data_IF_944449015843
#
_entry.id   IF_944449015843
#
_cell.length_a   1.000
_cell.length_b   1.000
_cell.length_c   1.000
_cell.angle_alpha   90.00
_cell.angle_beta   90.00
_cell.angle_gamma   90.00
#
_symmetry.space_group_name_H-M   'P 1'
#
loop_
_entity.id
_entity.type
_entity.pdbx_description
1 polymer ?
#
# COMPACT_ATOMS: atom_id res chain seq x y z
N UNK A 1 29.67 -23.05 7.44
CA UNK A 1 29.05 -21.91 7.12
C UNK A 1 27.48 -22.55 7.19
N UNK A 2 26.28 -23.50 7.04
CA UNK A 2 25.49 -23.74 6.89
C UNK A 2 25.40 -24.26 8.26
N UNK A 3 26.21 -25.12 9.01
CA UNK A 3 26.52 -25.81 10.61
C UNK A 3 26.86 -24.22 11.40
N UNK A 4 27.33 -23.37 11.35
CA UNK A 4 27.36 -22.18 11.65
C UNK A 4 26.44 -21.28 12.02
N UNK A 5 25.80 -21.50 10.89
CA UNK A 5 23.96 -20.46 10.54
C UNK A 5 23.28 -20.98 11.55
N UNK A 6 23.49 -22.48 11.72
CA UNK A 6 22.40 -23.37 12.32
C UNK A 6 22.72 -23.17 13.96
N UNK A 7 23.96 -23.48 14.11
CA UNK A 7 24.35 -22.93 15.30
C UNK A 7 24.00 -21.45 15.83
N UNK A 8 24.52 -20.71 15.52
CA UNK A 8 23.60 -19.03 15.89
C UNK A 8 22.37 -18.89 15.69
N UNK A 9 21.65 -19.92 14.93
CA UNK A 9 20.10 -19.74 15.23
C UNK A 9 19.55 -20.28 16.22
N UNK A 10 19.87 -21.65 17.30
CA UNK A 10 20.08 -22.04 18.02
C UNK A 10 20.40 -21.61 19.36
N UNK A 11 21.05 -20.15 19.29
CA UNK A 11 21.27 -19.38 20.79
C UNK A 11 20.12 -18.87 20.86
N UNK A 12 19.96 -18.82 22.77
CA UNK A 12 18.39 -18.30 23.48
C UNK A 12 18.72 -16.65 22.79
N UNK A 13 17.60 -15.42 21.95
CA UNK A 13 17.64 -14.56 21.46
C UNK A 13 18.49 -14.11 22.98
N UNK A 14 19.54 -12.82 21.93
CA UNK A 14 20.26 -11.81 22.90
C UNK A 14 19.47 -10.74 23.13
N UNK A 15 19.40 -10.03 24.49
CA UNK A 15 18.76 -9.41 25.31
C UNK A 15 18.17 -8.09 24.05
N UNK A 16 19.00 -7.87 23.10
CA UNK A 16 19.01 -7.33 22.66
C UNK A 16 18.08 -7.09 21.00
N UNK A 17 18.00 -8.64 20.99
CA UNK A 17 16.32 -9.14 19.69
C UNK A 17 15.58 -8.93 20.77
N UNK A 18 15.00 -9.66 21.87
CA UNK A 18 13.99 -9.35 22.99
C UNK A 18 13.42 -8.33 22.99
N UNK A 19 14.28 -7.18 23.05
CA UNK A 19 13.70 -5.76 23.21
C UNK A 19 13.26 -5.51 21.82
N UNK A 20 13.76 -5.85 20.93
CA UNK A 20 13.16 -5.21 19.94
C UNK A 20 12.10 -6.10 18.88
N UNK A 21 12.35 -7.09 19.52
CA UNK A 21 10.45 -7.69 19.56
C UNK A 21 9.30 -7.71 19.80
N UNK A 22 9.64 -6.91 21.21
CA UNK A 22 8.90 -6.39 22.28
C UNK A 22 8.31 -5.04 21.82
N UNK A 23 9.52 -4.26 21.22
CA UNK A 23 9.14 -2.92 20.84
C UNK A 23 8.55 -2.47 19.89
N UNK A 24 9.51 -3.20 18.16
CA UNK A 24 9.63 -2.83 17.17
C UNK A 24 8.05 -3.63 16.37
N UNK A 25 7.56 -4.85 17.15
CA UNK A 25 6.10 -5.66 16.47
C UNK A 25 4.58 -5.02 16.87
N UNK A 26 4.78 -4.16 17.93
CA UNK A 26 4.07 -3.68 19.10
C UNK A 26 4.13 -1.94 18.25
N UNK A 27 4.68 -1.56 18.05
CA UNK A 27 5.03 -0.50 17.06
C UNK A 27 4.25 -0.33 16.05
N UNK A 28 4.87 -1.41 14.62
CA UNK A 28 3.75 -1.81 13.94
C UNK A 28 2.37 -1.51 14.05
N UNK A 29 1.91 -2.59 14.96
CA UNK A 29 0.69 -2.80 15.98
C UNK A 29 -0.78 -1.34 16.35
N UNK A 30 0.46 -0.40 16.79
CA UNK A 30 0.34 0.89 17.57
C UNK A 30 -0.03 1.49 16.47
N UNK A 31 1.03 1.92 15.31
CA UNK A 31 1.04 2.66 14.07
C UNK A 31 -0.46 2.16 13.51
N UNK A 32 -0.60 0.98 13.15
CA UNK A 32 -2.18 1.10 11.99
C UNK A 32 -3.60 1.36 13.27
N UNK A 33 -3.09 1.03 14.09
CA UNK A 33 -4.54 0.65 15.20
C UNK A 33 -4.85 2.39 15.41
N UNK A 34 -3.90 3.62 15.48
CA UNK A 34 -4.11 4.85 15.21
C UNK A 34 -4.13 5.46 14.49
N UNK A 35 -4.17 4.75 13.27
CA UNK A 35 -3.78 5.77 11.98
C UNK A 35 -4.92 5.88 11.44
N UNK A 36 -6.48 5.29 11.95
CA UNK A 36 -7.47 5.49 11.03
C UNK A 36 -8.03 7.09 11.90
N UNK A 37 -7.63 6.70 12.97
CA UNK A 37 -8.04 7.95 13.70
C UNK A 37 -7.04 9.49 13.91
N UNK A 38 -6.12 9.27 13.36
CA UNK A 38 -4.82 10.62 13.95
C UNK A 38 -3.62 9.59 13.00
N UNK A 39 -3.27 10.35 11.87
CA UNK A 39 -2.22 10.31 10.72
C UNK A 39 -0.55 11.13 11.15
N UNK A 40 -0.71 12.01 12.22
CA UNK A 40 0.10 12.96 12.67
C UNK A 40 0.42 11.76 13.98
N UNK A 41 -0.37 10.89 14.64
CA UNK A 41 0.11 10.43 15.83
C UNK A 41 0.64 8.66 15.37
N UNK A 42 0.16 8.25 14.44
CA UNK A 42 0.43 7.49 14.12
C UNK A 42 2.00 7.36 12.64
N UNK A 43 2.16 8.58 12.37
CA UNK A 43 3.25 9.15 12.20
C UNK A 43 4.33 9.09 12.87
N UNK A 44 3.67 9.77 14.24
CA UNK A 44 5.19 9.33 15.41
C UNK A 44 5.37 7.93 15.63
N UNK A 45 4.81 7.12 15.74
CA UNK A 45 4.74 5.75 16.22
C UNK A 45 5.67 5.49 15.31
N UNK A 46 5.18 5.40 14.36
CA UNK A 46 6.11 5.06 12.84
C UNK A 46 7.44 5.33 12.78
N UNK A 47 8.18 6.55 13.08
CA UNK A 47 9.58 6.97 12.99
C UNK A 47 9.86 6.53 14.28
N UNK A 48 9.59 6.50 15.47
CA UNK A 48 9.86 5.99 17.04
C UNK A 48 10.11 3.95 16.13
N UNK A 49 9.41 3.82 15.91
CA UNK A 49 9.19 2.18 15.35
C UNK A 49 10.66 1.79 14.48
N UNK A 50 10.81 3.08 13.53
CA UNK A 50 11.67 3.30 12.33
C UNK A 50 13.25 3.00 13.23
N UNK A 51 13.33 4.16 14.55
CA UNK A 51 14.37 4.86 14.74
C UNK A 51 14.85 3.16 15.65
N UNK A 52 14.16 2.38 16.18
CA UNK A 52 14.39 1.52 16.89
C UNK A 52 15.11 0.24 16.07
N UNK A 53 14.26 0.50 14.73
CA UNK A 53 14.75 -0.34 13.82
C UNK A 53 16.00 -0.68 12.93
N UNK A 54 16.37 1.01 13.48
CA UNK A 54 17.88 1.31 12.77
C UNK A 54 18.85 1.17 13.53
N UNK A 55 18.39 1.48 15.06
CA UNK A 55 20.19 0.67 16.18
C UNK A 55 19.46 -1.16 16.25
N UNK A 56 18.90 -1.43 15.90
CA UNK A 56 18.30 -3.00 15.71
C UNK A 56 19.38 -3.58 14.78
N UNK A 57 18.96 -3.19 13.32
CA UNK A 57 19.73 -3.58 12.44
C UNK A 57 21.46 -3.21 12.05
N UNK A 58 21.67 -2.20 13.13
CA UNK A 58 23.34 -1.29 13.47
C UNK A 58 23.81 -2.29 14.28
N UNK A 59 23.25 -2.81 15.06
CA UNK A 59 23.78 -3.78 16.28
C UNK A 59 23.61 -5.78 15.68
N UNK A 60 22.72 -6.12 14.75
CA UNK A 60 23.11 -7.18 14.05
C UNK A 60 23.11 -7.42 12.85
N UNK A 61 23.98 -6.19 12.06
CA UNK A 61 24.15 -5.90 10.77
C UNK A 61 25.15 -7.18 10.19
N UNK A 62 26.07 -8.14 10.54
CA UNK A 62 26.47 -9.14 10.01
C UNK A 62 25.73 -10.00 9.79
N UNK A 63 24.67 -10.59 11.02
CA UNK A 63 23.85 -11.81 10.59
C UNK A 63 22.76 -11.40 9.81
N UNK A 64 22.14 -10.02 9.64
CA UNK A 64 21.20 -9.53 8.77
C UNK A 64 22.01 -9.32 6.89
N UNK A 65 22.78 -9.22 7.07
CA UNK A 65 24.12 -9.21 5.58
C UNK A 65 24.08 -10.53 5.06
N UNK A 66 24.20 -11.72 5.71
CA UNK A 66 23.96 -12.81 6.13
C UNK A 66 22.92 -13.63 5.08
N UNK A 67 21.70 -12.96 5.38
CA UNK A 67 20.79 -13.66 5.17
C UNK A 67 19.96 -12.95 3.99
N UNK A 68 20.94 -12.70 2.46
CA UNK A 68 20.89 -11.99 1.07
C UNK A 68 19.33 -11.95 0.82
N UNK A 69 18.43 -13.07 0.85
CA UNK A 69 17.53 -13.23 0.22
C UNK A 69 16.13 -11.86 0.84
N UNK A 70 16.98 -12.08 2.20
CA UNK A 70 15.71 -10.68 3.07
C UNK A 70 16.43 -9.32 2.50
N UNK A 71 17.12 -9.32 1.82
CA UNK A 71 17.79 -7.64 1.67
C UNK A 71 17.04 -7.19 0.61
N UNK A 72 16.59 -8.07 -0.47
CA UNK A 72 16.08 -7.12 -1.68
C UNK A 72 14.86 -6.26 -1.91
N UNK A 73 13.80 -6.60 -0.75
CA UNK A 73 12.61 -5.86 -1.02
C UNK A 73 13.61 -4.47 0.06
N UNK A 74 13.71 -4.13 1.23
CA UNK A 74 14.30 -3.06 2.04
C UNK A 74 15.65 -2.03 1.18
N UNK A 75 16.15 -3.40 0.65
CA UNK A 75 17.33 -2.44 -0.53
C UNK A 75 16.48 -1.67 -1.76
N UNK A 76 15.72 -2.11 -2.56
CA UNK A 76 14.42 -1.11 -3.13
C UNK A 76 13.72 -0.13 -2.29
N UNK A 77 13.26 -0.10 -0.87
CA UNK A 77 12.89 0.59 -0.60
C UNK A 77 13.81 1.42 -0.17
N UNK A 78 14.89 1.34 0.69
CA UNK A 78 16.28 2.51 0.78
C UNK A 78 16.36 2.85 -0.67
N UNK A 79 16.64 2.64 -1.63
CA UNK A 79 17.19 3.08 -3.14
C UNK A 79 15.97 4.14 -3.43
N UNK A 80 15.02 4.10 -3.70
CA UNK A 80 13.68 4.72 -3.69
C UNK A 80 13.48 5.71 -2.68
N UNK A 81 13.62 5.80 -1.12
CA UNK A 81 13.97 6.37 -0.78
C UNK A 81 14.85 7.26 -0.71
N UNK A 82 16.02 7.15 -0.52
CA UNK A 82 17.15 7.94 -1.12
C UNK A 82 17.27 8.35 -2.43
N UNK A 83 16.79 8.12 -3.56
CA UNK A 83 16.39 8.84 -4.83
C UNK A 83 15.53 9.95 -4.66
N UNK A 84 14.49 9.50 -3.56
CA UNK A 84 13.37 11.12 -3.22
C UNK A 84 14.14 12.01 -2.86
N UNK A 85 14.90 11.68 -1.45
CA UNK A 85 15.73 12.37 -0.90
C UNK A 85 16.51 13.17 -1.22
N UNK A 86 17.27 12.49 -2.57
CA UNK A 86 18.59 13.44 -3.63
C UNK A 86 18.02 14.44 -4.35
N UNK A 87 16.78 13.54 -5.25
CA UNK A 87 16.03 14.32 -6.07
C UNK A 87 15.20 16.09 -5.38
N UNK A 88 14.55 15.79 -3.99
CA UNK A 88 14.08 16.97 -3.09
C UNK A 88 15.41 17.69 -3.06
N UNK A 89 16.43 17.30 -2.28
CA UNK A 89 17.28 18.00 -2.38
C UNK A 89 17.97 19.01 -3.16
N UNK A 90 17.84 18.22 -4.23
CA UNK A 90 18.78 19.04 -5.95
C UNK A 90 18.00 20.03 -6.75
N UNK A 91 16.52 20.10 -6.63
CA UNK A 91 15.50 20.58 -7.32
C UNK A 91 14.39 21.90 -6.02
N UNK A 92 14.17 21.47 -4.83
CA UNK A 92 13.34 22.10 -4.27
C UNK A 92 14.18 23.65 -3.52
N UNK A 93 13.50 24.63 -4.23
CA UNK A 93 13.30 25.91 -3.64
C UNK A 93 12.55 26.79 -2.66
N UNK A 94 13.29 27.25 -2.52
CA UNK A 94 12.26 27.90 -0.81
C UNK A 94 10.81 28.70 -1.38
N UNK A 95 11.37 29.18 -2.20
CA UNK A 95 10.37 30.27 -3.16
C UNK A 95 9.20 29.17 -4.43
N UNK A 96 9.42 27.80 -4.12
CA UNK A 96 8.85 27.06 -5.00
C UNK A 96 7.35 27.11 -5.14
N UNK A 97 6.49 27.36 -6.28
CA UNK A 97 4.98 27.35 -6.51
C UNK A 97 4.50 26.03 -5.87
N UNK A 98 5.16 25.09 -6.47
CA UNK A 98 4.90 23.53 -6.12
C UNK A 98 5.65 22.99 -4.72
N UNK A 99 5.28 23.70 -3.30
CA UNK A 99 5.75 22.68 -2.38
C UNK A 99 4.74 21.72 -1.87
N UNK A 100 4.07 21.53 -2.27
CA UNK A 100 3.19 20.11 -2.07
C UNK A 100 3.77 18.85 -2.42
N UNK A 101 4.13 19.13 -4.10
CA UNK A 101 5.21 17.41 -4.66
C UNK A 101 6.24 17.57 -4.11
N UNK A 102 7.12 18.30 -3.41
CA UNK A 102 8.52 18.32 -3.12
C UNK A 102 8.13 17.66 -1.52
N UNK A 103 7.26 18.38 -0.61
CA UNK A 103 6.76 17.71 0.80
C UNK A 103 6.41 16.19 0.51
N UNK A 104 5.28 16.00 -0.52
CA UNK A 104 5.03 14.48 -0.96
C UNK A 104 6.61 13.62 -0.70
N UNK A 105 7.02 13.94 -2.07
CA UNK A 105 8.36 13.40 -1.81
C UNK A 105 9.38 13.24 -0.92
N UNK A 106 9.62 14.09 0.11
CA UNK A 106 10.38 14.41 1.45
C UNK A 106 9.39 13.10 2.30
N UNK A 107 8.28 13.55 2.42
CA UNK A 107 7.97 12.18 4.10
C UNK A 107 7.91 11.31 3.23
N UNK A 108 7.64 11.26 1.98
CA UNK A 108 7.55 9.74 1.59
C UNK A 108 9.08 8.94 1.97
N UNK A 109 10.05 9.89 1.19
CA UNK A 109 11.14 9.28 1.11
C UNK A 109 11.87 8.70 2.78
N UNK A 110 11.65 9.44 4.01
CA UNK A 110 11.76 8.73 5.16
C UNK A 110 11.37 8.09 6.02
N UNK A 111 9.84 8.16 5.13
CA UNK A 111 8.92 6.75 5.42
C UNK A 111 9.38 5.64 4.50
N UNK A 112 9.79 5.47 3.27
CA UNK A 112 10.72 4.74 2.57
C UNK A 112 11.97 4.00 3.38
N UNK A 113 13.03 4.91 3.58
CA UNK A 113 13.91 4.76 4.35
C UNK A 113 13.72 3.73 5.90
N UNK A 114 13.05 4.64 6.35
CA UNK A 114 12.38 4.01 7.95
C UNK A 114 11.80 3.15 8.03
N UNK A 115 10.96 2.27 6.81
CA UNK A 115 10.06 1.38 6.24
C UNK A 115 11.33 0.14 5.95
N UNK A 116 11.90 0.30 5.11
CA UNK A 116 13.17 -0.33 4.80
C UNK A 116 13.82 -0.90 6.51
N UNK A 117 13.96 -0.43 7.02
CA UNK A 117 14.78 -0.70 8.47
C UNK A 117 13.82 -1.82 9.16
N UNK A 118 12.98 -1.58 9.22
CA UNK A 118 11.37 -1.70 9.79
C UNK A 118 11.10 -3.28 9.25
N UNK A 119 11.31 -3.16 8.14
CA UNK A 119 11.15 -4.74 7.31
C UNK A 119 12.29 -5.84 7.45
N UNK A 120 13.73 -4.80 7.07
CA UNK A 120 14.57 -5.85 7.11
C UNK A 120 14.66 -6.56 8.59
N UNK A 121 13.77 -5.89 9.83
CA UNK A 121 13.81 -5.83 11.72
C UNK A 121 12.78 -7.15 11.98
N UNK A 122 11.60 -6.57 11.12
CA UNK A 122 10.38 -7.69 11.38
C UNK A 122 10.63 -9.01 10.54
N UNK A 123 11.47 -8.90 9.12
CA UNK A 123 12.25 -10.55 8.76
C UNK A 123 12.99 -11.24 9.13
N UNK A 124 13.83 -10.38 10.01
CA UNK A 124 14.56 -11.29 10.47
C UNK A 124 14.71 -11.53 11.93
N UNK A 125 13.60 -10.63 12.47
CA UNK A 125 12.63 -11.71 13.65
C UNK A 125 11.73 -12.66 13.90
N UNK A 126 11.07 -12.38 12.60
CA UNK A 126 10.18 -13.26 12.10
C UNK A 126 10.72 -14.95 12.07
N UNK A 127 11.83 -14.63 11.77
CA UNK A 127 12.59 -16.22 11.78
C UNK A 127 12.47 -17.26 12.89
N UNK A 128 12.78 -16.16 14.03
CA UNK A 128 13.27 -16.69 15.48
C UNK A 128 11.83 -16.86 16.06
N UNK A 129 11.13 -16.06 16.01
CA UNK A 129 10.10 -16.22 17.24
C UNK A 129 8.90 -16.14 16.15
N UNK A 130 7.42 -17.23 16.90
CA UNK A 130 6.67 -16.91 16.28
C UNK A 130 5.02 -16.07 17.05
N UNK A 131 5.18 -15.12 17.36
CA UNK A 131 4.24 -14.70 17.92
C UNK A 131 3.32 -13.93 16.97
N UNK A 132 1.71 -14.88 16.96
CA UNK A 132 1.15 -14.80 16.14
C UNK A 132 -0.56 -13.52 16.59
N UNK A 133 -0.28 -12.29 16.44
CA UNK A 133 -1.36 -11.03 17.25
C UNK A 133 -2.70 -11.31 16.50
N UNK A 134 -2.83 -12.27 16.31
CA UNK A 134 -4.48 -12.60 15.54
C UNK A 134 -5.59 -11.42 16.54
N UNK A 135 -5.72 -11.27 17.32
CA UNK A 135 -6.79 -10.82 18.10
C UNK A 135 -6.16 -9.28 17.93
N UNK A 136 -5.07 -9.09 18.55
CA UNK A 136 -4.81 -7.26 17.47
C UNK A 136 -5.23 -6.83 16.97
N UNK A 137 -4.70 -7.52 15.45
CA UNK A 137 -4.74 -7.27 14.12
C UNK A 137 -6.82 -7.32 14.40
N UNK A 138 -6.91 -8.27 14.27
CA UNK A 138 -8.47 -8.58 13.83
C UNK A 138 -9.15 -7.14 15.02
N UNK A 139 -8.96 -6.87 16.31
CA UNK A 139 -9.52 -5.98 17.12
C UNK A 139 -9.26 -4.43 16.05
N UNK A 140 -7.92 -4.16 15.52
CA UNK A 140 -7.77 -3.06 14.92
C UNK A 140 -8.46 -3.03 13.81
N UNK A 141 -8.49 -3.84 13.04
CA UNK A 141 -9.70 -3.74 11.88
C UNK A 141 -11.06 -3.88 12.54
N UNK A 142 -11.48 -4.17 13.45
CA UNK A 142 -13.33 -3.81 13.87
C UNK A 142 -13.17 -2.76 14.19
N UNK A 143 -11.78 -2.30 15.16
CA UNK A 143 -12.01 -0.44 15.09
C UNK A 143 -12.12 0.49 14.59
N UNK A 144 -11.31 -0.09 13.40
CA UNK A 144 -11.57 1.17 11.88
C UNK A 144 -12.58 1.20 11.50
N UNK A 145 -13.31 -0.42 10.81
CA UNK A 145 -14.93 -0.39 10.55
C UNK A 145 -15.36 0.28 11.14
N UNK A 146 -15.51 0.37 12.70
CA UNK A 146 -16.54 0.76 13.45
C UNK A 146 -16.39 2.41 13.16
N UNK A 147 -15.49 3.50 13.18
CA UNK A 147 -14.91 4.60 12.61
C UNK A 147 -15.36 5.13 11.28
N UNK A 148 -15.34 4.03 10.93
CA UNK A 148 -15.79 4.43 8.84
C UNK A 148 -17.52 4.43 8.69
N UNK A 149 -18.03 3.31 9.57
CA UNK A 149 -19.67 3.46 9.74
C UNK A 149 -19.84 4.63 10.66
N UNK A 150 -19.85 4.96 11.76
CA UNK A 150 -19.71 6.31 12.50
C UNK A 150 -19.67 6.98 11.35
N UNK A 151 -19.06 7.44 10.61
CA UNK A 151 -18.52 8.77 9.95
C UNK A 151 -19.40 8.83 9.09
N UNK A 152 -20.00 7.43 7.77
CA UNK A 152 -21.07 7.39 7.07
C UNK A 152 -22.72 7.43 7.62
N UNK A 153 -22.48 7.65 8.91
CA UNK A 153 -24.17 7.14 9.82
C UNK A 153 -24.42 8.47 10.75
N UNK A 154 -23.35 9.41 11.26
CA UNK A 154 -23.41 9.97 12.38
C UNK A 154 -22.48 11.57 11.85
N UNK A 155 -21.94 11.62 10.56
CA UNK A 155 -20.60 12.89 10.79
C UNK A 155 -21.55 13.38 9.21
N UNK A 156 -22.51 13.02 8.79
CA UNK A 156 -23.25 13.94 7.12
C UNK A 156 -22.22 13.73 6.18
N UNK A 157 -21.20 13.01 6.62
CA UNK A 157 -20.04 12.60 5.18
C UNK A 157 -20.45 11.93 4.39
N UNK A 158 -21.21 12.10 3.03
CA UNK A 158 -21.46 11.50 1.60
C UNK A 158 -20.05 10.76 1.38
N UNK A 159 -19.45 11.12 1.43
CA UNK A 159 -18.19 9.59 1.21
C UNK A 159 -17.06 9.62 2.61
N UNK A 160 -16.68 8.32 2.92
CA UNK A 160 -16.06 8.20 3.86
C UNK A 160 -14.58 8.50 3.48
N UNK A 161 -14.21 9.16 4.04
CA UNK A 161 -12.35 9.85 4.26
C UNK A 161 -11.46 9.03 5.49
N UNK A 162 -12.10 8.74 6.72
CA UNK A 162 -11.23 8.88 8.13
C UNK A 162 -10.84 9.43 8.15
N UNK A 163 -9.55 9.70 8.84
CA UNK A 163 -8.78 10.92 8.99
C UNK A 163 -7.45 11.56 8.07
N UNK A 164 -7.45 10.67 6.76
CA UNK A 164 -6.91 10.84 5.60
C UNK A 164 -7.49 12.43 4.47
N UNK A 165 -8.46 12.63 5.22
CA UNK A 165 -9.04 13.72 4.07
C UNK A 165 -9.19 13.40 3.22
N UNK A 166 -9.15 12.41 2.17
CA UNK A 166 -9.49 11.77 1.11
C UNK A 166 -10.08 10.50 1.32
N UNK A 167 -11.32 10.07 0.57
CA UNK A 167 -11.93 8.95 0.59
C UNK A 167 -11.16 7.77 -0.38
N UNK A 168 -10.36 8.28 -1.29
CA UNK A 168 -9.66 7.06 -1.58
C UNK A 168 -8.16 6.51 -0.95
N UNK A 169 -7.86 7.55 -0.04
CA UNK A 169 -6.53 7.15 1.13
C UNK A 169 -7.69 5.89 2.09
N UNK A 170 -8.80 6.24 2.36
CA UNK A 170 -9.22 5.71 3.30
C UNK A 170 -9.57 4.15 2.92
N UNK A 171 -10.35 4.19 1.74
CA UNK A 171 -10.29 2.37 0.71
C UNK A 171 -8.79 2.38 0.58
N UNK A 172 -8.27 2.80 0.34
CA UNK A 172 -6.54 1.43 0.13
C UNK A 172 -6.27 1.40 2.07
N UNK A 173 -6.11 2.20 2.96
CA UNK A 173 -6.12 1.59 4.51
C UNK A 173 -6.84 0.54 4.67
N UNK A 174 -8.46 0.82 4.38
CA UNK A 174 -9.17 -0.32 4.49
C UNK A 174 -9.12 -1.62 3.85
N UNK A 175 -8.45 -1.58 2.66
CA UNK A 175 -8.15 -3.06 1.83
C UNK A 175 -6.86 -3.03 2.39
N UNK A 176 -5.78 -2.74 3.03
CA UNK A 176 -4.61 -3.39 3.62
C UNK A 176 -5.14 -3.73 4.97
N UNK A 177 -5.60 -3.31 5.91
CA UNK A 177 -6.46 -3.72 6.91
C UNK A 177 -7.17 -4.58 6.98
N UNK A 178 -8.08 -4.62 6.02
CA UNK A 178 -8.91 -5.66 5.88
C UNK A 178 -8.83 -7.25 5.46
N UNK A 179 -7.41 -7.12 4.34
CA UNK A 179 -6.91 -8.14 4.06
C UNK A 179 -6.09 -9.08 4.91
N UNK A 180 -5.53 -7.80 5.77
CA UNK A 180 -4.76 -8.79 6.99
C UNK A 180 -5.20 -9.19 8.09
N UNK A 181 -6.24 -8.40 8.33
CA UNK A 181 -7.12 -8.90 9.57
C UNK A 181 -7.87 -10.22 8.60
N UNK A 182 -8.42 -9.97 7.56
CA UNK A 182 -8.76 -11.56 6.71
C UNK A 182 -8.34 -12.88 7.07
N UNK A 183 -6.48 -12.97 6.69
CA UNK A 183 -5.58 -13.60 7.02
C UNK A 183 -5.58 -14.14 8.35
N UNK A 184 -5.57 -13.16 9.36
CA UNK A 184 -5.66 -13.34 10.82
C UNK A 184 -6.83 -13.85 11.04
N UNK A 185 -7.94 -13.76 10.73
CA UNK A 185 -8.94 -14.51 11.41
C UNK A 185 -8.88 -16.38 10.71
N UNK A 186 -8.66 -16.18 9.46
CA UNK A 186 -8.65 -17.91 8.52
C UNK A 186 -7.33 -18.40 9.64
N UNK A 187 -6.32 -17.95 10.15
CA UNK A 187 -5.61 -18.31 11.58
C UNK A 187 -6.19 -18.85 12.79
N UNK A 188 -7.20 -18.41 12.83
CA UNK A 188 -7.89 -18.97 14.35
C UNK A 188 -8.30 -19.95 13.98
N UNK A 189 -8.36 -20.94 15.76
CA UNK A 189 -8.27 -21.89 15.79
C UNK A 189 -10.00 -21.99 16.17
N UNK A 190 -10.48 -21.79 15.31
CA UNK A 190 -12.21 -21.93 15.41
C UNK A 190 -12.96 -22.44 14.47
N UNK A 191 -13.96 -23.37 14.42
CA UNK A 191 -14.73 -24.09 13.56
C UNK A 191 -16.00 -22.82 12.90
N UNK A 192 -15.92 -21.80 13.63
CA UNK A 192 -16.44 -20.84 12.71
C UNK A 192 -15.29 -19.71 11.73
N UNK A 193 -14.39 -20.17 12.12
CA UNK A 193 -13.44 -19.20 11.10
C UNK A 193 -13.98 -18.88 9.36
N UNK A 194 -14.41 -19.61 9.29
CA UNK A 194 -14.73 -19.14 7.87
C UNK A 194 -16.19 -18.61 7.52
N UNK A 195 -17.09 -18.19 8.52
CA UNK A 195 -18.43 -17.74 8.69
C UNK A 195 -17.84 -16.21 9.28
N UNK A 196 -17.13 -15.91 10.25
CA UNK A 196 -16.48 -14.76 10.58
C UNK A 196 -15.81 -14.26 9.52
N UNK A 197 -14.75 -14.85 8.60
CA UNK A 197 -14.78 -14.51 7.30
C UNK A 197 -15.20 -13.63 6.52
N UNK A 198 -16.25 -14.55 6.00
CA UNK A 198 -17.30 -13.97 5.08
C UNK A 198 -17.91 -13.05 5.73
N UNK A 199 -18.91 -12.88 6.63
CA UNK A 199 -19.08 -11.81 7.54
C UNK A 199 -18.17 -10.61 7.48
N UNK A 200 -17.13 -10.73 7.74
CA UNK A 200 -15.83 -9.70 7.64
C UNK A 200 -15.65 -9.31 6.56
N UNK A 201 -15.12 -9.87 5.27
CA UNK A 201 -15.23 -9.89 3.99
C UNK A 201 -16.45 -8.76 3.59
N UNK A 202 -17.97 -8.93 3.95
CA UNK A 202 -18.89 -8.15 4.06
C UNK A 202 -18.85 -7.11 4.18
N UNK A 203 -18.23 -6.76 6.09
CA UNK A 203 -18.49 -5.26 6.54
C UNK A 203 -17.35 -4.69 5.88
N UNK A 204 -15.97 -5.48 5.31
CA UNK A 204 -15.09 -4.39 4.56
C UNK A 204 -15.38 -3.96 3.72
N UNK A 205 -16.11 -4.81 2.63
CA UNK A 205 -16.66 -4.64 0.99
C UNK A 205 -17.77 -3.08 1.41
N UNK A 206 -18.60 -3.55 2.11
CA UNK A 206 -19.29 -2.51 2.79
C UNK A 206 -18.75 -1.10 2.96
N UNK A 207 -18.10 -0.53 3.71
CA UNK A 207 -17.03 0.35 4.29
C UNK A 207 -16.40 1.13 2.96
N UNK A 208 -15.65 0.08 2.52
CA UNK A 208 -15.09 0.58 0.84
C UNK A 208 -16.27 0.94 -0.03
N UNK A 209 -17.56 0.68 -0.66
CA UNK A 209 -18.19 0.94 -1.21
C UNK A 209 -18.73 2.41 -0.52
N UNK A 210 -18.80 2.70 0.87
CA UNK A 210 -19.41 3.57 0.93
C UNK A 210 -17.85 4.96 1.07
N UNK A 211 -16.94 4.90 0.70
CA UNK A 211 -15.89 5.68 0.37
C UNK A 211 -15.96 5.73 -1.12
N UNK A 212 -16.66 5.27 -2.15
CA UNK A 212 -17.31 5.26 -3.51
C UNK A 212 -15.87 5.29 -4.46
N UNK A 213 -15.11 4.70 -3.85
CA UNK A 213 -13.75 4.63 -4.61
C UNK A 213 -13.48 3.38 -5.46
N UNK A 214 -13.85 3.75 -6.98
CA UNK A 214 -13.83 3.12 -8.06
C UNK A 214 -13.20 2.05 -7.95
N UNK A 215 -11.59 1.95 -8.00
CA UNK A 215 -10.80 1.74 -7.88
C UNK A 215 -10.57 0.60 -6.65
N UNK A 216 -11.20 0.94 -5.39
CA UNK A 216 -11.24 -0.12 -4.23
C UNK A 216 -11.97 -0.90 -4.38
N UNK A 217 -13.35 -0.70 -5.41
CA UNK A 217 -14.31 -1.42 -5.45
C UNK A 217 -13.98 -3.07 -6.34
N UNK A 218 -13.63 -2.82 -7.43
CA UNK A 218 -13.23 -3.83 -7.47
C UNK A 218 -11.69 -4.86 -7.16
N UNK A 219 -10.73 -3.99 -6.24
CA UNK A 219 -9.49 -4.31 -5.82
C UNK A 219 -10.33 -5.48 -4.78
N UNK A 220 -10.47 -4.95 -3.94
CA UNK A 220 -10.52 -5.55 -2.57
C UNK A 220 -11.41 -6.44 -2.47
N UNK A 221 -12.64 -6.84 -2.93
CA UNK A 221 -13.05 -8.36 -3.43
C UNK A 221 -12.21 -9.66 -4.21
N UNK A 222 -11.30 -9.13 -5.31
CA UNK A 222 -10.47 -9.68 -5.60
C UNK A 222 -9.69 -10.25 -4.40
N UNK A 223 -9.30 -9.41 -3.48
CA UNK A 223 -7.87 -9.80 -2.70
C UNK A 223 -8.90 -10.78 -1.47
N UNK A 224 -9.79 -10.13 -1.32
CA UNK A 224 -10.63 -11.21 -0.32
C UNK A 224 -10.59 -12.53 -0.73
N UNK A 225 -11.89 -12.67 -1.59
CA UNK A 225 -11.71 -14.08 -2.35
C UNK A 225 -10.82 -14.48 -2.52
N UNK A 226 -9.34 -14.21 -3.10
CA UNK A 226 -7.49 -15.22 -3.22
C UNK A 226 -7.41 -15.28 -2.10
N UNK A 227 -7.66 -14.53 -0.90
CA UNK A 227 -7.23 -15.12 0.32
C UNK A 227 -7.92 -16.40 1.06
N UNK A 228 -9.04 -16.37 0.73
CA UNK A 228 -9.99 -17.06 1.21
C UNK A 228 -10.00 -18.11 0.12
N UNK A 229 -9.95 -18.12 -0.98
CA UNK A 229 -9.72 -19.55 -2.01
C UNK A 229 -8.10 -20.12 -1.57
N UNK A 230 -7.14 -19.52 -1.61
CA UNK A 230 -6.34 -20.00 -1.59
C UNK A 230 -6.15 -20.69 0.38
N UNK A 231 -6.62 -20.56 0.75
CA UNK A 231 -6.71 -21.48 2.22
C UNK A 231 -7.58 -22.71 2.09
N UNK A 232 -8.43 -22.71 1.12
CA UNK A 232 -9.15 -23.81 1.00
C UNK A 232 -8.69 -24.80 0.08
N UNK A 233 -7.73 -24.44 -0.85
CA UNK A 233 -7.64 -24.89 -2.19
C UNK A 233 -7.93 -26.40 -2.09
N UNK A 234 -7.22 -27.06 -0.78
CA UNK A 234 -6.91 -28.25 -1.12
C UNK A 234 -8.08 -29.49 -0.28
N UNK A 235 -9.38 -28.52 -0.01
CA UNK A 235 -10.62 -29.50 -0.52
C UNK A 235 -11.86 -28.22 -0.85
N UNK A 236 -11.70 -29.77 -2.16
CA UNK A 236 -12.77 -29.11 -2.97
C UNK A 236 -14.30 -28.76 -2.47
N UNK A 237 -15.07 -29.82 -1.42
CA UNK A 237 -16.13 -29.25 -1.00
C UNK A 237 -16.43 -27.68 -0.10
N UNK A 238 -14.65 -27.38 0.62
CA UNK A 238 -14.81 -26.28 1.49
C UNK A 238 -14.48 -24.73 -0.25
N UNK A 239 -13.76 -25.55 -0.99
CA UNK A 239 -13.51 -24.56 -1.88
C UNK A 239 -14.94 -23.79 -2.68
N UNK A 240 -15.43 -24.74 -3.11
CA UNK A 240 -16.97 -24.56 -3.62
C UNK A 240 -17.89 -23.73 -2.42
N UNK A 241 -17.50 -24.19 -1.33
CA UNK A 241 -18.66 -23.50 -0.40
C UNK A 241 -18.32 -21.88 -0.35
N UNK A 242 -16.67 -21.68 -0.12
CA UNK A 242 -15.99 -20.53 0.06
C UNK A 242 -16.26 -19.94 -1.36
N UNK A 243 -16.30 -20.61 -2.35
CA UNK A 243 -16.75 -20.05 -3.43
C UNK A 243 -17.95 -19.27 -3.50
N UNK A 244 -19.09 -19.89 -3.65
CA UNK A 244 -20.89 -19.84 -3.37
C UNK A 244 -20.55 -18.80 -2.26
N UNK A 245 -20.18 -18.72 -1.14
CA UNK A 245 -20.12 -17.70 0.06
C UNK A 245 -19.94 -15.85 -0.87
N UNK A 246 -19.14 -16.63 -1.32
CA UNK A 246 -18.15 -14.64 -1.92
C UNK A 246 -18.63 -14.53 -2.86
N UNK A 247 -19.30 -14.89 -3.71
CA UNK A 247 -20.15 -14.78 -4.72
C UNK A 247 -21.53 -14.10 -4.74
N UNK A 248 -22.01 -14.95 -3.54
CA UNK A 248 -23.13 -14.92 -2.78
C UNK A 248 -22.82 -12.97 -2.02
N UNK A 249 -21.98 -13.04 -1.46
CA UNK A 249 -21.71 -11.42 -0.86
C UNK A 249 -21.33 -10.65 -2.05
N UNK A 250 -20.74 -10.74 -2.67
CA UNK A 250 -20.18 -9.73 -4.01
C UNK A 250 -21.70 -9.38 -4.39
N UNK A 251 -22.70 -10.49 -5.14
CA UNK A 251 -23.98 -10.18 -5.25
C UNK A 251 -24.99 -9.34 -4.06
N UNK A 252 -24.96 -9.59 -3.37
CA UNK A 252 -25.18 -8.80 -2.38
C UNK A 252 -25.20 -7.36 -2.19
N UNK A 253 -23.61 -7.26 -2.04
CA UNK A 253 -22.92 -5.41 -2.78
C UNK A 253 -23.15 -5.27 -3.87
N UNK A 254 -23.34 -5.88 -4.59
CA UNK A 254 -24.16 -5.47 -5.56
C UNK A 254 -25.68 -4.76 -5.86
N UNK A 255 -26.15 -5.54 -5.39
CA UNK A 255 -27.77 -5.50 -5.59
C UNK A 255 -28.01 -4.12 -4.26
N UNK A 256 -27.37 -4.16 -2.82
CA UNK A 256 -27.46 -2.90 -2.32
C UNK A 256 -27.12 -1.61 -2.56
N UNK A 257 -26.07 -1.85 -3.26
CA UNK A 257 -25.45 -0.49 -3.93
C UNK A 257 -25.83 -0.45 -5.52
N UNK A 258 -26.37 -1.03 -5.83
CA UNK A 258 -26.60 -0.80 -7.54
C UNK A 258 -26.69 0.49 -8.00
N UNK A 259 -27.16 1.27 -7.64
CA UNK A 259 -27.29 3.00 -7.82
C UNK A 259 -26.23 3.70 -7.93
N UNK A 260 -25.60 3.53 -6.86
CA UNK A 260 -24.12 3.81 -6.66
C UNK A 260 -23.24 3.49 -7.67
N UNK A 261 -23.45 1.91 -7.97
CA UNK A 261 -22.41 1.63 -9.02
C UNK A 261 -22.98 1.72 -10.53
N UNK A 262 -24.42 1.90 -10.58
CA UNK A 262 -24.83 2.60 -11.84
C UNK A 262 -24.05 3.98 -12.65
N UNK A 263 -24.08 5.16 -11.51
CA UNK A 263 -23.64 5.84 -11.34
C UNK A 263 -22.21 6.01 -11.82
N UNK A 264 -21.45 5.44 -10.84
CA UNK A 264 -20.16 5.32 -11.56
C UNK A 264 -19.61 4.79 -12.73
N UNK A 265 -20.62 3.87 -12.90
CA UNK A 265 -20.14 3.14 -14.55
C UNK A 265 -20.58 4.26 -15.38
N UNK A 266 -21.48 4.65 -15.34
CA UNK A 266 -22.48 5.82 -16.35
C UNK A 266 -21.23 7.34 -16.14
N UNK A 267 -20.71 7.72 -15.65
CA UNK A 267 -19.97 8.44 -14.80
C UNK A 267 -18.48 8.16 -15.79
N UNK A 268 -17.78 6.74 -15.83
CA UNK A 268 -16.73 6.40 -16.77
C UNK A 268 -16.80 6.53 -18.27
N UNK A 269 -18.37 5.98 -18.37
CA UNK A 269 -18.61 5.91 -20.11
C UNK A 269 -18.95 7.97 -20.41
N UNK A 270 -19.43 8.17 -19.77
CA UNK A 270 -19.15 10.17 -19.75
C UNK A 270 -18.37 10.50 -20.13
N UNK A 271 -17.21 10.39 -18.97
CA UNK A 271 -15.79 10.53 -18.81
C UNK A 271 -14.69 10.26 -20.10
N UNK A 272 -15.07 8.95 -20.95
CA UNK A 272 -14.64 8.69 -21.83
C UNK A 272 -14.99 9.01 -23.08
N UNK A 273 -16.13 9.13 -23.00
CA UNK A 273 -16.92 10.08 -24.09
C UNK A 273 -16.80 11.19 -24.47
N UNK A 274 -16.17 11.99 -23.76
CA UNK A 274 -16.27 13.35 -23.26
C UNK A 274 -14.79 13.63 -23.84
N UNK A 275 -13.47 12.28 -23.62
CA UNK A 275 -12.20 12.73 -23.90
C UNK A 275 -12.24 12.62 -25.49
N UNK A 276 -12.82 11.81 -25.59
CA UNK A 276 -13.14 11.51 -27.17
C UNK A 276 -13.87 12.59 -28.16
N UNK A 277 -14.01 13.81 -27.18
CA UNK A 277 -14.50 14.50 -27.94
C UNK A 277 -13.73 15.90 -27.66
N UNK A 278 -12.29 15.78 -27.42
CA UNK A 278 -11.25 16.67 -26.66
C UNK A 278 -11.53 17.36 -25.60
N UNK A 279 -12.83 17.29 -24.58
CA UNK A 279 -12.46 17.58 -23.30
C UNK A 279 -12.09 16.39 -22.62
N UNK A 280 -10.97 16.94 -21.91
CA UNK A 280 -10.10 16.25 -20.72
C UNK A 280 -10.47 16.40 -19.28
N UNK A 281 -11.29 17.63 -19.25
CA UNK A 281 -11.60 18.09 -17.72
C UNK A 281 -12.62 17.40 -17.22
N UNK A 282 -12.92 15.98 -17.38
CA UNK A 282 -12.94 14.81 -16.73
C UNK A 282 -12.61 13.96 -15.57
N UNK A 283 -13.24 13.42 -14.46
CA UNK A 283 -11.97 12.60 -13.61
C UNK A 283 -11.39 11.42 -14.61
N UNK A 284 -11.83 11.25 -15.77
CA UNK A 284 -10.96 9.67 -16.30
C UNK A 284 -10.04 10.72 -17.66
N UNK A 285 -10.72 11.86 -18.14
CA UNK A 285 -9.94 12.43 -19.04
C UNK A 285 -9.07 13.02 -18.43
N UNK A 286 -8.82 14.06 -17.49
CA UNK A 286 -7.85 14.15 -16.47
C UNK A 286 -6.53 13.17 -16.54
N UNK A 287 -6.99 12.07 -15.73
CA UNK A 287 -6.38 11.33 -16.03
C UNK A 287 -4.95 10.89 -17.37
N UNK A 288 -5.92 10.24 -17.98
CA UNK A 288 -5.59 10.41 -19.43
C UNK A 288 -4.49 11.38 -19.83
N UNK A 289 -5.11 12.60 -19.79
CA UNK A 289 -3.96 14.28 -20.06
C UNK A 289 -2.72 13.76 -18.99
N UNK A 290 -3.01 13.76 -17.75
CA UNK A 290 -1.58 13.65 -17.23
C UNK A 290 -0.79 12.29 -17.06
N UNK A 291 -1.19 11.27 -18.07
CA UNK A 291 -0.40 10.00 -18.24
C UNK A 291 0.30 10.19 -19.57
N UNK A 292 -0.28 10.94 -20.91
CA UNK A 292 0.33 11.07 -21.98
C UNK A 292 1.07 12.94 -21.29
N UNK A 293 0.95 13.59 -20.89
CA UNK A 293 1.80 14.55 -20.65
C UNK A 293 3.05 14.41 -19.94
N UNK A 294 2.53 12.93 -18.97
CA UNK A 294 3.70 12.97 -17.90
C UNK A 294 4.77 11.85 -18.75
N UNK A 295 4.50 11.30 -19.18
CA UNK A 295 5.45 10.24 -20.36
C UNK A 295 6.29 11.08 -21.29
N UNK A 296 5.74 12.24 -21.90
CA UNK A 296 6.42 13.42 -22.78
C UNK A 296 7.09 14.06 -22.15
N UNK A 297 6.98 14.48 -20.94
CA UNK A 297 7.41 15.83 -20.13
C UNK A 297 9.16 14.76 -19.40
N UNK A 298 8.54 13.15 -19.32
CA UNK A 298 10.41 12.78 -18.96
C UNK A 298 10.63 12.38 -19.70
N UNK A 299 10.45 12.26 -20.96
CA UNK A 299 11.39 11.82 -22.38
C UNK A 299 11.81 12.86 -22.49
N UNK A 300 11.86 14.00 -22.00
CA UNK A 300 12.62 15.45 -22.24
C UNK A 300 13.29 15.35 -20.95
N UNK A 301 13.29 14.61 -20.07
CA UNK A 301 14.08 14.69 -18.69
C UNK A 301 14.62 13.31 -18.42
N UNK A 302 15.08 12.22 -18.98
CA UNK A 302 15.79 10.80 -19.28
C UNK A 302 16.33 11.31 -17.64
N UNK A 303 16.71 12.03 -17.24
CA UNK A 303 17.53 11.97 -15.79
C UNK A 303 16.90 12.87 -14.97
N UNK A 304 15.93 13.26 -14.92
CA UNK A 304 14.96 13.89 -14.38
C UNK A 304 14.75 15.14 -13.67
N UNK A 305 13.91 15.66 -13.68
CA UNK A 305 13.50 17.03 -13.60
C UNK A 305 12.94 17.75 -12.28
N UNK A 306 12.81 19.52 -12.40
CA UNK A 306 12.39 20.03 -10.76
C UNK A 306 10.62 19.69 -11.11
N UNK A 307 9.84 20.03 -10.26
CA UNK A 307 8.99 20.11 -10.28
C UNK A 307 8.21 21.15 -11.36
N UNK A 308 8.64 22.24 -10.94
CA UNK A 308 8.25 23.36 -12.13
C UNK A 308 8.86 23.20 -13.34
N UNK A 309 9.45 22.51 -14.04
CA UNK A 309 9.85 22.28 -15.14
C UNK A 309 9.08 21.51 -15.74
N UNK A 310 8.63 20.26 -14.97
CA UNK A 310 7.36 19.24 -15.81
C UNK A 310 6.05 20.09 -15.43
N UNK A 311 5.77 21.35 -14.68
CA UNK A 311 4.67 21.58 -15.17
C UNK A 311 4.93 22.65 -15.83
N UNK A 312 5.95 23.35 -16.33
CA UNK A 312 5.79 24.10 -17.37
C UNK A 312 6.09 23.28 -18.81
N UNK A 313 6.84 21.92 -18.72
CA UNK A 313 6.57 21.22 -20.25
C UNK A 313 4.79 20.95 -20.37
N UNK A 314 3.98 20.15 -19.31
CA UNK A 314 2.80 20.00 -19.12
C UNK A 314 1.98 21.26 -19.97
N UNK A 315 1.87 22.71 -19.87
CA UNK A 315 1.53 23.85 -20.07
C UNK A 315 1.70 23.51 -21.09
N UNK A 316 2.84 24.01 -21.74
CA UNK A 316 3.36 24.28 -23.21
C UNK A 316 2.54 23.06 -24.33
N UNK A 317 2.62 21.53 -23.70
CA UNK A 317 2.16 20.56 -24.29
C UNK A 317 0.68 20.21 -24.47
N UNK A 318 -0.11 21.26 -23.78
CA UNK A 318 -1.63 21.55 -23.35
C UNK A 318 -1.62 22.85 -24.14
N UNK A 319 -1.07 23.98 -24.36
CA UNK A 319 -1.20 25.00 -24.96
C UNK A 319 -1.17 24.38 -26.96
N UNK A 320 -0.92 23.15 -26.95
CA UNK A 320 -0.09 22.40 -28.49
C UNK A 320 -1.02 21.51 -28.77
N UNK A 321 -1.84 20.87 -27.62
CA UNK A 321 -2.85 19.76 -27.95
C UNK A 321 -4.02 20.14 -26.52
N UNK A 322 -5.53 20.12 -27.17
CA UNK A 322 -6.18 20.64 -25.92
C UNK A 322 -6.88 19.68 -25.38
N UNK A 323 -6.51 18.24 -25.91
CA UNK A 323 -7.32 17.05 -25.17
C UNK A 323 -5.65 16.89 -24.09
N UNK A 324 -4.67 17.95 -23.74
CA UNK A 324 -4.04 17.66 -22.63
C UNK A 324 -4.54 18.66 -21.33
N UNK A 325 -5.62 19.48 -21.45
CA UNK A 325 -5.52 20.83 -20.74
C UNK A 325 -6.52 20.41 -19.07
N UNK A 326 -6.91 19.14 -19.57
CA UNK A 326 -7.16 18.67 -18.14
C UNK A 326 -5.92 18.18 -16.93
N UNK A 327 -5.02 17.96 -17.57
CA UNK A 327 -3.72 17.71 -16.75
C UNK A 327 -3.48 19.06 -16.11
N UNK A 328 -3.25 20.44 -16.81
CA UNK A 328 -3.13 21.55 -15.91
C UNK A 328 -3.51 22.02 -14.48
N UNK A 329 -4.86 21.21 -14.73
CA UNK A 329 -5.62 21.38 -13.47
C UNK A 329 -4.63 20.95 -12.24
N UNK A 330 -4.05 20.05 -12.21
CA UNK A 330 -3.34 19.02 -11.18
C UNK A 330 -1.87 18.91 -11.06
N UNK A 331 -1.24 20.09 -11.96
CA UNK A 331 0.32 20.64 -11.42
C UNK A 331 1.09 20.16 -10.25
N UNK A 332 0.01 20.97 -9.10
CA UNK A 332 0.42 21.09 -7.88
C UNK A 332 0.20 19.37 -7.08
N UNK A 333 -0.17 18.49 -7.50
CA UNK A 333 -0.18 16.80 -7.39
C UNK A 333 0.73 16.04 -7.95
N UNK A 334 0.39 14.91 -7.80
CA UNK A 334 1.01 13.63 -8.82
C UNK A 334 0.07 13.29 -9.64
N UNK A 335 1.01 12.78 -10.80
CA UNK A 335 0.29 12.53 -12.09
C UNK A 335 -0.91 11.25 -11.98
N UNK A 336 -0.90 10.58 -10.85
CA UNK A 336 -2.46 9.57 -10.70
C UNK A 336 -1.76 8.00 -11.11
N UNK A 337 -0.54 8.12 -11.58
CA UNK A 337 -0.15 6.95 -11.61
C UNK A 337 1.62 6.74 -11.26
N UNK A 338 2.05 5.93 -10.65
CA UNK A 338 2.80 5.97 -9.65
C UNK A 338 4.49 6.29 -10.51
N UNK A 339 4.40 4.83 -11.58
CA UNK A 339 5.35 5.10 -13.23
C UNK A 339 5.82 6.28 -13.37
N UNK A 340 4.73 6.53 -14.20
CA UNK A 340 4.69 7.63 -15.07
C UNK A 340 5.29 9.16 -13.96
N UNK A 341 4.50 9.02 -12.93
CA UNK A 341 4.86 10.25 -11.92
C UNK A 341 6.22 10.00 -11.26
N UNK A 342 7.04 9.05 -11.30
CA UNK A 342 8.38 8.49 -10.91
C UNK A 342 9.05 8.84 -12.48
N UNK A 343 8.13 8.78 -13.42
CA UNK A 343 9.40 8.75 -14.54
C UNK A 343 9.59 10.19 -15.17
N UNK A 344 8.18 11.27 -14.57
CA UNK A 344 8.27 12.39 -15.24
C UNK A 344 9.09 13.74 -14.09
N UNK A 345 9.07 12.81 -13.53
CA UNK A 345 9.90 13.58 -12.10
C UNK A 345 11.65 13.36 -11.86
N UNK A 346 11.59 12.16 -11.98
CA UNK A 346 12.96 11.33 -11.66
C UNK A 346 13.71 10.52 -12.81
N UNK A 347 13.14 10.46 -13.84
CA UNK A 347 13.61 10.12 -15.56
C UNK A 347 13.81 8.72 -15.48
N UNK A 348 14.62 8.08 -16.17
CA UNK A 348 14.85 6.33 -16.19
C UNK A 348 14.99 5.89 -14.58
N UNK A 349 15.89 7.04 -13.87
CA UNK A 349 15.74 6.31 -12.62
C UNK A 349 15.36 5.80 -11.65
N UNK A 350 14.33 6.83 -11.69
CA UNK A 350 13.04 6.57 -10.37
C UNK A 350 12.40 5.65 -11.18
N UNK A 351 12.11 5.61 -12.43
CA UNK A 351 10.82 4.46 -12.77
C UNK A 351 11.66 2.99 -12.65
N UNK A 352 12.81 2.94 -12.86
CA UNK A 352 13.53 1.32 -12.99
C UNK A 352 13.72 1.28 -11.57
N UNK A 353 13.97 1.53 -10.57
CA UNK A 353 14.11 1.38 -9.19
C UNK A 353 12.32 1.22 -8.78
N UNK A 354 10.96 1.97 -9.15
CA UNK A 354 10.16 1.23 -8.23
C UNK A 354 9.62 0.25 -9.40
N UNK A 355 10.09 0.07 -10.73
CA UNK A 355 9.71 -1.48 -11.22
C UNK A 355 10.91 -2.77 -10.45
N UNK A 356 11.98 -2.34 -10.40
CA UNK A 356 12.60 -3.49 -9.19
C UNK A 356 11.94 -3.70 -7.53
N UNK A 357 11.64 -2.31 -7.27
CA UNK A 357 10.37 -2.94 -6.18
C UNK A 357 9.22 -3.73 -6.51
N UNK A 358 8.73 -3.81 -7.15
CA UNK A 358 7.90 -4.56 -7.75
C UNK A 358 7.97 -5.45 -8.09
N UNK A 359 8.97 -5.93 -9.01
CA UNK A 359 9.67 -7.16 -9.35
C UNK A 359 10.13 -7.90 -7.92
N UNK A 360 10.86 -7.29 -7.09
CA UNK A 360 11.41 -7.84 -5.92
C UNK A 360 10.43 -8.09 -4.85
N UNK A 361 8.84 -7.69 -4.89
CA UNK A 361 7.81 -8.39 -3.78
C UNK A 361 7.27 -8.77 -4.49
N UNK A 362 7.26 -9.33 -6.14
CA UNK A 362 6.88 -10.65 -6.82
C UNK A 362 7.57 -11.61 -6.10
N UNK A 363 8.93 -11.38 -6.36
CA UNK A 363 9.97 -12.71 -6.19
C UNK A 363 9.74 -12.87 -4.89
N UNK A 364 9.31 -12.36 -3.84
CA UNK A 364 9.81 -12.56 -2.25
C UNK A 364 8.00 -13.11 -2.04
N UNK A 365 7.18 -12.51 -2.50
CA UNK A 365 5.99 -12.94 -2.11
C UNK A 365 5.47 -14.40 -3.03
N UNK A 366 6.02 -14.96 -3.79
CA UNK A 366 5.73 -15.99 -4.93
C UNK A 366 6.56 -17.33 -4.60
N UNK A 367 8.20 -16.66 -4.45
CA UNK A 367 9.23 -17.47 -4.13
C UNK A 367 9.72 -17.70 -3.03
N UNK A 368 10.15 -16.73 -1.99
CA UNK A 368 10.37 -16.72 -0.68
C UNK A 368 9.27 -17.44 0.34
N UNK A 369 8.70 -16.02 0.52
CA UNK A 369 7.28 -16.07 1.40
C UNK A 369 6.60 -17.52 0.22
N UNK A 370 5.75 -17.65 -0.42
CA UNK A 370 4.91 -18.34 -0.95
C UNK A 370 3.69 -17.73 -0.36
N UNK A 371 3.47 -16.57 0.20
CA UNK A 371 2.09 -16.19 0.99
C UNK A 371 1.09 -15.26 -0.18
N UNK A 372 -0.08 -16.07 0.26
CA UNK A 372 -1.10 -15.24 -0.88
C UNK A 372 -1.68 -13.52 -0.25
N UNK A 373 -1.69 -13.46 1.36
CA UNK A 373 -1.47 -12.39 2.05
C UNK A 373 -0.50 -11.27 1.20
N UNK A 374 0.73 -11.80 1.19
CA UNK A 374 2.13 -10.48 0.72
C UNK A 374 1.80 -10.66 -0.80
N UNK A 375 1.08 -11.93 -1.78
CA UNK A 375 0.64 -11.55 -2.94
C UNK A 375 -0.61 -10.81 -3.27
N UNK A 376 -1.43 -10.59 -2.62
CA UNK A 376 -2.79 -10.31 -2.64
C UNK A 376 -2.22 -8.34 -1.99
N UNK A 377 -1.76 -8.32 -1.03
CA UNK A 377 -1.18 -6.75 -0.73
C UNK A 377 -0.49 -6.13 -1.51
N UNK A 378 0.29 -6.96 -2.54
CA UNK A 378 1.44 -6.71 -3.38
C UNK A 378 0.26 -6.44 -4.90
N UNK A 379 -0.89 -7.14 -5.09
CA UNK A 379 -1.88 -6.94 -6.48
C UNK A 379 -2.81 -5.51 -5.86
N UNK A 380 -2.81 -5.50 -4.58
CA UNK A 380 -3.80 -3.73 -4.33
C UNK A 380 -2.76 -2.74 -4.38
N UNK A 381 -1.46 -2.65 -4.23
CA UNK A 381 -0.47 -1.91 -4.59
C UNK A 381 0.09 -1.45 -5.70
N UNK A 382 0.00 -2.77 -6.82
CA UNK A 382 -0.31 -2.30 -8.44
C UNK A 382 -1.27 -1.74 -8.62
N UNK A 383 -2.60 -2.57 -8.47
CA UNK A 383 -3.32 -1.97 -8.87
C UNK A 383 -3.96 -0.04 -8.50
N UNK A 384 -3.80 0.24 -7.39
CA UNK A 384 -4.15 1.34 -6.83
C UNK A 384 -2.67 2.33 -7.34
N UNK A 385 -1.57 1.91 -7.72
CA UNK A 385 -0.42 2.60 -8.38
C UNK A 385 -0.70 2.78 -9.75
N UNK A 386 -1.48 1.97 -10.47
CA UNK A 386 -1.91 2.77 -11.63
C UNK A 386 -3.00 3.90 -11.53
N UNK A 387 -3.49 4.30 -11.08
CA UNK A 387 -5.09 5.06 -10.67
C UNK A 387 -4.55 6.00 -9.09
N UNK A 388 -3.28 5.84 -8.91
CA UNK A 388 -3.01 6.91 -8.04
C UNK A 388 -1.27 6.73 -7.66
N UNK A 389 -0.67 7.47 -6.24
CA UNK A 389 0.43 7.50 -5.95
C UNK A 389 0.57 6.49 -4.43
N UNK A 390 0.38 5.38 -4.35
CA UNK A 390 0.61 4.72 -3.16
C UNK A 390 2.02 5.06 -2.44
N UNK A 391 3.25 4.83 -2.63
CA UNK A 391 4.43 4.92 -2.43
C UNK A 391 4.80 6.24 -1.87
N UNK A 392 4.21 7.18 -2.93
CA UNK A 392 4.43 8.96 -2.22
C UNK A 392 3.53 9.35 -1.44
N UNK A 393 2.32 8.88 -1.19
CA UNK A 393 1.84 9.00 -0.17
C UNK A 393 2.57 8.43 1.34
N UNK A 394 3.17 9.34 2.07
CA UNK A 394 3.48 9.13 3.33
C UNK A 394 2.59 8.10 3.90
N UNK A 395 1.05 8.52 4.74
CA UNK A 395 0.38 7.83 5.53
C UNK A 395 -0.17 6.50 4.72
N UNK A 396 -0.45 6.22 3.01
CA UNK A 396 -0.53 5.35 3.03
C UNK A 396 0.57 4.27 2.62
N UNK A 397 1.98 4.63 1.85
CA UNK A 397 3.01 3.50 2.26
C UNK A 397 3.13 3.71 3.63
N UNK A 398 3.16 3.91 4.49
CA UNK A 398 3.23 3.74 6.31
C UNK A 398 2.33 2.36 6.15
N UNK A 399 0.93 2.56 5.77
CA UNK A 399 -0.24 2.05 5.89
C UNK A 399 0.03 0.42 5.25
N UNK A 400 0.11 0.48 4.04
CA UNK A 400 0.83 -0.86 3.27
C UNK A 400 1.89 -1.19 3.53
N UNK A 401 3.18 -0.31 4.33
CA UNK A 401 4.27 -1.46 4.69
C UNK A 401 4.10 -2.13 6.16
N UNK A 402 3.22 -0.84 7.02
CA UNK A 402 2.63 -1.86 8.12
C UNK A 402 2.02 -3.48 8.08
N UNK A 403 1.06 -3.08 7.23
CA UNK A 403 0.33 -4.62 7.00
C UNK A 403 0.83 -5.85 6.24
N UNK A 404 2.17 -5.28 5.47
CA UNK A 404 3.00 -6.02 4.84
C UNK A 404 4.11 -7.09 6.00
N UNK A 405 4.58 -5.60 6.90
CA UNK A 405 4.77 -6.63 7.63
C UNK A 405 4.48 -7.08 8.61
N UNK A 406 3.18 -6.83 9.77
CA UNK A 406 2.69 -7.60 10.14
C UNK A 406 2.34 -8.88 9.56
N UNK A 407 2.04 -9.05 8.11
CA UNK A 407 1.57 -10.31 7.12
C UNK A 407 2.60 -11.40 6.74
N UNK A 408 4.03 -10.58 7.13
CA UNK A 408 4.77 -11.65 7.06
C UNK A 408 5.13 -12.62 8.18
N UNK A 409 4.46 -11.84 9.44
CA UNK A 409 4.48 -12.66 11.21
C UNK A 409 3.51 -13.76 10.48
N UNK A 410 2.59 -13.67 9.92
CA UNK A 410 1.26 -14.63 9.97
C UNK A 410 1.56 -15.74 8.88
N UNK A 411 2.69 -15.63 8.00
CA UNK A 411 3.04 -16.73 7.29
C UNK A 411 3.98 -18.05 7.85
N UNK A 412 3.83 -19.00 7.79
CA UNK A 412 4.30 -20.19 7.94
C UNK A 412 6.24 -20.10 7.89
N UNK A 413 6.96 -21.19 8.09
CA UNK A 413 8.52 -20.97 8.52
C UNK A 413 8.66 -21.25 6.73
N UNK A 414 9.01 -20.17 6.33
CA UNK A 414 9.64 -19.84 5.13
C UNK A 414 11.15 -20.33 4.76
N UNK A 415 11.59 -20.26 5.56
CA UNK A 415 12.92 -20.61 5.60
C UNK A 415 13.50 -22.53 6.11
N UNK A 416 12.71 -23.14 5.38
CA UNK A 416 13.07 -24.72 5.38
C UNK A 416 13.38 -25.24 3.98
N UNK A 417 14.94 -24.81 3.83
CA UNK A 417 15.40 -25.87 3.12
C UNK A 417 16.35 -24.30 2.35
#
# INVERSE_FOLDING_TARGET
>A
MLNELRYELGKTPSISSAVALKAVFPGCLLTLAVMPFSSIIAGWLFYLTGSLSVFYVATHLRTIIAAKRLLLIPLCLLAIGLTNLIWYHHYYQPDSLLPYVYNAYRTSAHAGILGAFILLTVLHISQKNRQQPLFYIIAICIFALGYAFYQSLFSGMHRIGLVFGTATSAAYFLTFIGALSAQALLKLNSTYKYYLYLGHFLLVTVAILLTETRAAIFVYPIVGATILLSEVRHSKPLFIKAFVGSSATLLLCLFLFQETIHQRVNDLINDVHSYSMNNSRTSVGARIAMYQSGIEAGEEALLGQSAEQRAERIVAQAEQKPNLAGAVEYLDVHLHNEVIDAFSLKGLPGAILLVLLYASLFYFSFFVLRSHLSAALLFALLMYGLSDVILYSRDMLIAWLMAFCLGTTLTGKWLKN
#
